data_IF_160029631047
#
_entry.id   IF_160029631047
#
_cell.length_a   1.000
_cell.length_b   1.000
_cell.length_c   1.000
_cell.angle_alpha   90.00
_cell.angle_beta   90.00
_cell.angle_gamma   90.00
#
_symmetry.space_group_name_H-M   'P 1'
#
loop_
_entity.id
_entity.type
_entity.pdbx_description
1 polymer ?
#
# COMPACT_ATOMS: atom_id res chain seq x y z
N UNK A 1 20.82 23.24 20.34
CA UNK A 1 20.66 22.70 18.69
C UNK A 1 19.28 23.58 18.32
N UNK A 2 19.81 23.91 17.15
CA UNK A 2 18.32 24.03 16.38
C UNK A 2 16.99 23.37 16.35
N UNK A 3 16.39 23.64 16.12
CA UNK A 3 15.39 22.74 16.83
C UNK A 3 14.69 21.71 15.68
N UNK A 4 15.21 20.65 15.46
CA UNK A 4 15.52 19.53 14.51
C UNK A 4 13.85 19.37 14.41
N UNK A 5 12.83 19.41 14.13
CA UNK A 5 11.50 18.64 13.96
C UNK A 5 11.59 17.50 14.06
N UNK A 6 10.61 16.97 14.91
CA UNK A 6 10.89 15.54 15.40
C UNK A 6 9.35 15.16 14.38
N UNK A 7 10.36 14.24 13.21
CA UNK A 7 9.43 13.92 12.31
C UNK A 7 8.81 12.25 12.18
N UNK A 8 7.28 12.38 11.85
CA UNK A 8 6.62 10.96 12.14
C UNK A 8 6.04 10.66 10.85
N UNK A 9 6.12 9.64 10.37
CA UNK A 9 5.31 9.11 8.89
C UNK A 9 4.53 7.82 9.41
N UNK A 10 3.33 8.01 9.67
CA UNK A 10 2.68 7.04 9.61
C UNK A 10 1.67 6.60 8.28
N UNK A 11 1.43 5.27 8.36
CA UNK A 11 0.82 4.57 7.07
C UNK A 11 -0.74 3.61 7.86
N UNK A 12 -2.00 3.89 7.76
CA UNK A 12 -3.31 3.08 7.91
C UNK A 12 -2.91 1.83 7.26
N UNK A 13 -3.81 0.95 7.90
CA UNK A 13 -4.22 -0.49 7.69
C UNK A 13 -5.05 -0.48 6.41
N UNK A 14 -5.52 -0.90 5.58
CA UNK A 14 -6.01 -1.42 4.30
C UNK A 14 -6.17 -2.72 3.26
N UNK A 15 -5.34 -4.30 3.78
CA UNK A 15 -5.09 -4.83 3.49
C UNK A 15 -4.41 -4.18 1.85
N UNK A 16 -4.81 -4.81 0.79
CA UNK A 16 -4.49 -4.60 -0.82
C UNK A 16 -4.10 -3.26 -0.67
N UNK A 17 -4.98 -2.33 -0.47
CA UNK A 17 -5.38 -0.53 -0.18
C UNK A 17 -4.08 -0.20 0.64
N UNK A 18 -3.17 -0.94 1.22
CA UNK A 18 -1.90 -0.48 1.33
C UNK A 18 -0.46 0.02 0.40
N UNK A 19 -1.21 -0.78 -0.62
CA UNK A 19 -0.51 0.03 -2.19
C UNK A 19 -0.51 1.65 -2.63
N UNK A 20 -1.86 2.29 -1.99
CA UNK A 20 -2.23 3.39 -1.87
C UNK A 20 -1.06 4.80 -1.48
N UNK A 21 -0.83 3.97 0.12
CA UNK A 21 0.01 4.80 0.46
C UNK A 21 1.62 4.72 0.60
N UNK A 22 1.63 3.16 -0.01
CA UNK A 22 3.11 3.13 -0.73
C UNK A 22 3.51 3.92 -1.83
N UNK A 23 3.11 3.77 -2.60
CA UNK A 23 3.01 4.99 -4.33
C UNK A 23 3.21 5.99 -3.61
N UNK A 24 2.46 6.74 -3.11
CA UNK A 24 2.37 7.96 -2.76
C UNK A 24 3.37 8.37 -1.95
N UNK A 25 3.73 7.66 -0.84
CA UNK A 25 5.07 7.87 0.01
C UNK A 25 6.30 7.83 -1.01
N UNK A 26 6.04 6.95 -1.50
CA UNK A 26 7.36 6.40 -2.90
C UNK A 26 7.81 7.76 -3.93
N UNK A 27 6.44 8.30 -4.64
CA UNK A 27 6.72 9.60 -4.87
C UNK A 27 7.03 10.60 -4.61
N UNK A 28 6.62 10.58 -3.60
CA UNK A 28 6.86 11.64 -2.56
C UNK A 28 8.21 11.90 -2.17
N UNK A 29 8.78 10.73 -1.90
CA UNK A 29 10.63 10.54 -1.14
C UNK A 29 11.50 10.93 -2.62
N UNK A 30 10.82 10.48 -3.77
CA UNK A 30 11.56 10.52 -4.89
C UNK A 30 11.30 12.25 -5.35
N UNK A 31 10.44 12.54 -5.03
CA UNK A 31 10.28 14.45 -5.20
C UNK A 31 11.09 14.47 -3.87
N UNK A 32 10.98 14.80 -2.82
CA UNK A 32 11.45 15.87 -1.52
C UNK A 32 12.34 14.95 -0.85
N UNK A 33 12.71 13.42 -1.04
CA UNK A 33 13.78 13.32 -0.11
C UNK A 33 13.20 12.94 1.19
N UNK A 34 11.90 12.42 1.56
CA UNK A 34 10.75 12.59 2.85
C UNK A 34 11.25 11.48 3.81
N UNK A 35 11.92 10.22 3.12
CA UNK A 35 11.98 9.30 4.24
C UNK A 35 13.35 9.86 5.01
N UNK A 36 14.46 9.94 4.28
CA UNK A 36 15.68 10.39 5.03
C UNK A 36 15.66 11.37 5.96
N UNK A 37 14.62 11.86 6.37
CA UNK A 37 14.11 12.92 7.51
C UNK A 37 12.89 12.73 8.50
N UNK A 38 12.61 11.34 8.01
CA UNK A 38 11.90 10.73 9.32
C UNK A 38 12.45 10.35 10.20
N UNK A 39 12.03 10.72 11.74
CA UNK A 39 12.07 9.66 12.77
C UNK A 39 11.69 8.51 13.20
N UNK A 40 10.51 8.79 13.33
CA UNK A 40 9.72 7.46 12.92
C UNK A 40 8.97 6.87 12.08
N UNK A 41 8.71 5.81 11.68
CA UNK A 41 7.86 4.86 10.85
C UNK A 41 6.49 4.50 11.80
N UNK A 42 5.35 4.75 11.58
CA UNK A 42 4.09 3.50 12.56
C UNK A 42 3.10 3.40 11.20
N UNK A 43 2.49 2.58 11.85
CA UNK A 43 1.37 1.68 10.83
C UNK A 43 0.75 0.50 11.11
N UNK A 44 -0.62 0.37 10.77
CA UNK A 44 -1.17 -1.06 11.28
C UNK A 44 -1.15 -1.91 10.08
N UNK A 45 -1.31 -2.99 10.16
CA UNK A 45 -1.41 -3.94 9.24
C UNK A 45 -0.50 -4.02 7.95
N UNK A 46 -0.88 -3.41 6.99
CA UNK A 46 -0.41 -3.38 5.74
C UNK A 46 0.60 -2.04 5.78
N UNK A 47 -0.22 -1.11 6.42
CA UNK A 47 0.62 0.38 7.13
C UNK A 47 1.99 -0.20 7.73
N UNK A 48 1.49 -1.04 8.85
CA UNK A 48 3.08 -1.47 9.58
C UNK A 48 3.69 -2.57 8.65
N UNK A 49 3.22 -3.20 7.81
CA UNK A 49 4.44 -3.86 6.70
C UNK A 49 5.12 -2.75 5.95
N UNK A 50 4.31 -1.61 5.73
CA UNK A 50 4.96 -0.23 4.93
C UNK A 50 6.26 0.21 5.94
N UNK A 51 5.42 0.78 7.40
CA UNK A 51 6.03 1.46 8.27
C UNK A 51 8.14 0.26 8.20
N UNK A 52 7.98 -0.76 8.53
CA UNK A 52 9.06 -1.72 8.86
C UNK A 52 9.67 -1.54 7.50
N UNK A 53 9.52 -2.11 6.51
CA UNK A 53 10.10 -1.39 5.20
C UNK A 53 11.07 -0.43 5.30
N UNK A 54 10.28 0.83 5.48
CA UNK A 54 10.57 2.10 5.48
C UNK A 54 11.90 2.21 6.46
N UNK A 55 11.23 2.15 7.86
CA UNK A 55 12.37 1.45 8.62
C UNK A 55 14.31 0.70 8.80
N UNK A 56 13.75 -0.17 7.86
CA UNK A 56 14.84 -1.08 7.03
C UNK A 56 15.10 -0.95 6.02
N UNK A 57 15.08 0.58 5.31
CA UNK A 57 15.65 1.45 4.05
C UNK A 57 15.36 0.17 2.58
N UNK A 58 14.25 -0.33 2.86
CA UNK A 58 13.53 -1.51 1.85
C UNK A 58 13.12 0.15 0.77
N UNK A 59 13.11 -0.38 -0.54
CA UNK A 59 12.93 0.75 -1.80
C UNK A 59 11.46 0.24 -1.76
N UNK A 60 10.55 1.30 -1.64
CA UNK A 60 9.50 1.48 -1.29
C UNK A 60 8.59 1.07 -2.96
N UNK A 61 9.55 1.28 -4.08
CA UNK A 61 9.33 0.43 -5.87
C UNK A 61 9.23 -1.34 -5.19
N UNK A 62 9.93 -1.78 -4.47
CA UNK A 62 9.92 -3.02 -3.88
C UNK A 62 8.39 -3.71 -3.48
N UNK A 63 8.44 -2.78 -2.41
CA UNK A 63 7.05 -2.63 -1.33
C UNK A 63 5.56 -2.85 -2.70
N UNK A 64 5.99 -1.73 -3.57
CA UNK A 64 4.46 -1.80 -4.31
C UNK A 64 4.53 -2.75 -5.40
N UNK A 65 5.95 -3.47 -5.92
CA UNK A 65 6.22 -4.78 -6.84
C UNK A 65 5.58 -5.63 -6.28
N UNK A 66 5.55 -6.11 -4.79
CA UNK A 66 4.92 -7.02 -3.91
C UNK A 66 3.24 -7.05 -3.92
N UNK A 67 3.20 -6.15 -3.94
CA UNK A 67 1.43 -5.63 -3.21
C UNK A 67 0.80 -5.29 -5.33
N UNK A 68 1.95 -5.61 -6.15
CA UNK A 68 1.21 -5.63 -8.12
C UNK A 68 1.09 -7.40 -7.92
N UNK A 69 2.03 -7.81 -7.45
CA UNK A 69 2.33 -9.22 -7.82
C UNK A 69 1.54 -10.53 -7.64
N UNK A 70 1.59 -9.95 -5.86
CA UNK A 70 1.91 -10.97 -4.93
C UNK A 70 0.16 -10.53 -4.42
N UNK A 71 -0.16 -9.73 -3.95
CA UNK A 71 -1.10 -8.53 -3.33
C UNK A 71 -2.60 -10.31 -3.68
N UNK A 72 -2.45 -10.28 -4.90
CA UNK A 72 -3.87 -11.30 -4.99
C UNK A 72 -4.13 -12.28 -4.31
N UNK A 73 -3.20 -13.05 -3.77
CA UNK A 73 -2.52 -14.06 -2.61
C UNK A 73 -2.86 -13.52 -1.47
N UNK A 74 -1.64 -12.97 -1.16
CA UNK A 74 -1.46 -12.05 0.29
C UNK A 74 -2.93 -11.73 0.63
N UNK A 75 -3.82 -10.63 -0.11
CA UNK A 75 -4.79 -10.11 0.64
C UNK A 75 -6.39 -11.07 -0.12
N UNK A 76 -6.30 -12.70 -0.16
CA UNK A 76 -7.15 -12.98 -0.51
C UNK A 76 -8.71 -12.94 0.76
N UNK A 77 -10.09 -12.39 -0.13
CA UNK A 77 -11.01 -12.25 1.21
C UNK A 77 -11.94 -13.53 1.44
N UNK A 78 -12.04 -13.22 2.97
CA UNK A 78 -12.40 -14.59 3.66
C UNK A 78 -13.93 -15.02 3.09
N UNK A 79 -13.89 -15.81 2.09
CA UNK A 79 -14.73 -16.43 1.64
C UNK A 79 -15.50 -17.72 2.56
N UNK A 80 -16.77 -17.30 3.15
CA UNK A 80 -17.67 -18.27 4.29
C UNK A 80 -18.33 -19.09 3.51
N UNK A 81 -18.87 -20.79 3.54
CA UNK A 81 -19.31 -21.31 2.85
C UNK A 81 -20.68 -21.10 1.89
N UNK A 82 -20.95 -19.84 2.04
CA UNK A 82 -22.25 -19.37 0.79
C UNK A 82 -21.73 -18.23 0.05
N UNK A 83 -20.52 -17.92 -0.25
CA UNK A 83 -19.86 -16.59 -0.85
C UNK A 83 -19.37 -16.67 -2.32
N UNK A 84 -20.39 -16.95 -3.06
CA UNK A 84 -20.12 -16.71 -4.45
C UNK A 84 -20.15 -14.95 -5.23
N UNK A 85 -18.80 -14.89 -4.99
CA UNK A 85 -18.69 -13.46 -5.68
C UNK A 85 -17.00 -13.38 -6.42
N UNK A 86 -16.78 -13.18 -7.86
CA UNK A 86 -15.50 -13.10 -8.36
C UNK A 86 -15.25 -11.32 -8.18
N UNK A 87 -14.89 -11.04 -6.82
CA UNK A 87 -14.87 -9.66 -6.55
C UNK A 87 -13.09 -9.07 -6.24
N UNK A 88 -12.44 -10.05 -6.86
CA UNK A 88 -10.62 -9.39 -6.07
C UNK A 88 -9.75 -9.04 -7.40
N UNK A 89 -10.38 -8.93 -8.33
CA UNK A 89 -9.73 -8.25 -10.05
C UNK A 89 -10.28 -6.66 -10.10
N UNK A 90 -11.50 -6.36 -9.97
CA UNK A 90 -11.96 -5.01 -10.45
C UNK A 90 -11.06 -4.23 -9.47
N UNK A 91 -10.99 -3.93 -8.53
CA UNK A 91 -10.08 -2.85 -7.17
C UNK A 91 -8.46 -2.96 -7.99
N UNK A 92 -8.16 -4.17 -8.25
CA UNK A 92 -6.65 -3.93 -8.68
C UNK A 92 -6.29 -3.36 -10.06
N UNK A 93 -7.15 -3.85 -11.27
CA UNK A 93 -7.46 -3.35 -12.39
C UNK A 93 -7.58 -1.93 -12.89
N UNK A 94 -8.91 -1.29 -11.65
CA UNK A 94 -8.76 0.05 -11.53
C UNK A 94 -7.98 0.68 -11.01
N UNK A 95 -7.19 0.37 -9.88
CA UNK A 95 -6.20 0.95 -9.41
C UNK A 95 -5.01 1.10 -10.39
N UNK A 96 -4.46 -0.06 -11.31
CA UNK A 96 -3.45 -0.21 -11.90
C UNK A 96 -4.04 1.06 -13.18
N UNK A 97 -5.16 1.22 -13.85
CA UNK A 97 -5.69 2.15 -14.78
C UNK A 97 -5.43 3.25 -14.07
N UNK A 98 -5.71 3.75 -12.12
CA UNK A 98 -5.49 4.97 -12.42
C UNK A 98 -3.94 4.94 -11.78
N UNK A 99 -2.98 3.91 -11.75
CA UNK A 99 -1.79 4.39 -11.59
C UNK A 99 -1.02 4.82 -12.70
N UNK A 100 -1.93 4.17 -14.05
CA UNK A 100 -1.01 4.54 -15.23
C UNK A 100 -1.23 6.15 -15.70
N UNK A 101 -2.62 6.43 -15.23
CA UNK A 101 -3.36 7.67 -15.50
C UNK A 101 -2.16 8.74 -14.45
N UNK A 102 -1.84 8.26 -12.99
CA UNK A 102 -1.28 9.14 -12.25
C UNK A 102 0.05 9.60 -12.99
N UNK A 103 0.95 8.16 -13.40
CA UNK A 103 2.08 8.23 -13.98
C UNK A 103 2.21 9.20 -15.15
N UNK A 104 1.14 8.98 -16.12
CA UNK A 104 0.77 10.16 -17.27
C UNK A 104 0.70 11.68 -16.97
N UNK A 105 0.37 11.94 -15.95
CA UNK A 105 0.11 12.70 -15.05
C UNK A 105 1.08 13.74 -14.16
N UNK A 106 1.85 12.90 -13.70
CA UNK A 106 3.03 13.66 -12.88
C UNK A 106 4.04 14.42 -13.42
N UNK A 107 3.73 14.79 -14.66
CA UNK A 107 4.38 15.96 -15.33
C UNK A 107 3.25 17.28 -15.46
N UNK A 108 2.08 16.98 -15.12
CA UNK A 108 1.15 18.37 -15.04
C UNK A 108 -0.26 18.40 -13.80
N UNK A 109 0.08 19.43 -13.18
CA UNK A 109 -1.14 19.74 -12.31
C UNK A 109 -1.92 19.07 -11.45
N UNK A 110 -1.82 19.17 -9.74
CA UNK A 110 -2.74 18.24 -9.24
C UNK A 110 -4.42 17.71 -9.08
N UNK A 111 -4.99 17.00 -8.86
CA UNK A 111 -6.37 17.14 -8.29
C UNK A 111 -7.46 17.43 -9.68
N UNK A 112 -7.77 16.25 -10.01
CA UNK A 112 -9.04 15.90 -9.92
C UNK A 112 -10.24 14.68 -10.12
N UNK A 113 -9.96 14.17 -9.18
CA UNK A 113 -10.45 12.53 -8.87
C UNK A 113 -11.98 12.31 -9.04
N UNK A 114 -12.14 12.31 -10.12
CA UNK A 114 -13.90 12.09 -10.28
C UNK A 114 -13.81 10.28 -10.49
N UNK A 115 -14.57 9.40 -9.84
CA UNK A 115 -14.46 8.55 -9.98
C UNK A 115 -14.65 7.61 -9.07
N UNK A 116 -13.97 7.46 -8.04
CA UNK A 116 -13.67 6.82 -6.81
C UNK A 116 -14.65 6.74 -5.61
N UNK A 117 -15.41 5.57 -5.40
CA UNK A 117 -16.19 5.49 -4.61
C UNK A 117 -15.97 5.47 -3.39
N UNK A 118 -15.23 6.37 -2.19
CA UNK A 118 -14.23 6.33 -1.18
C UNK A 118 -14.81 4.95 0.12
N UNK A 119 -15.97 4.63 0.08
CA UNK A 119 -17.09 3.47 0.76
C UNK A 119 -16.65 2.27 0.13
N UNK A 120 -15.72 1.88 -0.96
CA UNK A 120 -15.13 0.49 -1.19
C UNK A 120 -14.07 0.64 -0.55
N UNK A 121 -13.56 1.45 -0.36
CA UNK A 121 -11.74 1.93 0.25
C UNK A 121 -12.11 1.14 1.59
N UNK A 122 -12.35 1.56 2.71
CA UNK A 122 -13.05 1.59 3.88
C UNK A 122 -14.14 0.18 4.62
N UNK A 123 -14.10 -0.49 3.62
CA UNK A 123 -14.65 -1.98 4.06
C UNK A 123 -13.50 -2.87 4.68
N UNK A 124 -13.40 -3.41 6.16
CA UNK A 124 -12.25 -4.32 5.96
C UNK A 124 -12.78 -5.78 5.72
N UNK A 125 -12.00 -6.53 5.10
CA UNK A 125 -12.58 -8.00 4.55
C UNK A 125 -11.08 -9.23 4.35
N UNK A 126 -9.97 -9.01 5.23
CA UNK A 126 -9.02 -10.14 4.42
C UNK A 126 -8.53 -11.07 6.22
N UNK A 127 -7.73 -12.14 5.63
CA UNK A 127 -7.43 -13.61 6.80
C UNK A 127 -6.10 -13.31 6.77
N UNK A 128 -5.33 -13.73 8.03
CA UNK A 128 -4.13 -14.12 7.69
C UNK A 128 -3.27 -15.30 7.63
N UNK A 129 -3.96 -16.10 6.75
CA UNK A 129 -3.63 -17.55 6.28
C UNK A 129 -2.44 -17.60 4.84
N UNK A 130 -2.83 -16.36 4.16
CA UNK A 130 -2.23 -16.22 3.02
C UNK A 130 -0.43 -16.02 3.84
N UNK A 131 -0.37 -15.01 4.19
CA UNK A 131 1.01 -14.14 4.71
C UNK A 131 2.07 -15.58 5.33
N UNK A 132 1.64 -16.08 5.89
CA UNK A 132 1.98 -17.89 6.55
C UNK A 132 2.79 -18.18 5.88
N UNK A 133 1.73 -18.71 4.74
CA UNK A 133 2.38 -19.71 3.58
C UNK A 133 3.52 -18.90 2.60
N UNK A 134 3.90 -18.00 2.74
CA UNK A 134 4.48 -17.10 1.57
C UNK A 134 5.94 -17.31 2.75
N UNK A 135 5.91 -16.94 3.88
CA UNK A 135 7.09 -16.89 4.84
C UNK A 135 7.47 -18.42 4.98
N UNK A 136 6.85 -19.41 5.16
CA UNK A 136 7.24 -20.78 5.60
C UNK A 136 7.74 -21.62 4.20
N UNK A 137 7.47 -20.53 2.82
CA UNK A 137 8.29 -21.35 1.79
C UNK A 137 9.40 -20.73 1.16
N UNK A 138 9.81 -19.72 1.82
CA UNK A 138 11.07 -18.65 1.68
C UNK A 138 12.28 -18.96 2.84
N UNK A 139 12.06 -19.18 3.92
CA UNK A 139 12.81 -18.89 4.85
C UNK A 139 12.69 -20.20 5.78
N UNK A 140 11.49 -21.23 6.00
CA UNK A 140 11.57 -22.31 6.41
C UNK A 140 12.31 -23.49 6.16
#
# INVERSE_FOLDING_TARGET
>A
MPNQNFLILTCDGGGIRGLIPAMLANDLDRRFGILARVNVFGGTSAGGTLALAMAQNIPLERLIQMFLNDGSEIFTPYRGPLAGSKRGSGFLSKLKSLLHRLEDRLDKDMVQLEGFDLGDLLHIKYSNSGLVKVYSSQYG
#
